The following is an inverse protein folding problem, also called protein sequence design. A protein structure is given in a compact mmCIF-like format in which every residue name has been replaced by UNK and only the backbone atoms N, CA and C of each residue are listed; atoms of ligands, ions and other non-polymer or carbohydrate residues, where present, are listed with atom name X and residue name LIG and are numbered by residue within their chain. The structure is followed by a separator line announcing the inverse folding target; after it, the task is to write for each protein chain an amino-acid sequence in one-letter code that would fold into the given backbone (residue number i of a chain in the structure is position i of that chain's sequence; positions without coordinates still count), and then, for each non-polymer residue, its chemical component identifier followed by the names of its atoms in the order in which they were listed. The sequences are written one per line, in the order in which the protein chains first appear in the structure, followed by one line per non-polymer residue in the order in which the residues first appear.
data_IF_358341922773
#
_entry.id   IF_358341922773
#
_cell.length_a   1.000
_cell.length_b   1.000
_cell.length_c   1.000
_cell.angle_alpha   90.00
_cell.angle_beta   90.00
_cell.angle_gamma   90.00
#
_symmetry.space_group_name_H-M   'P 1'
#
loop_
_entity.id
_entity.type
_entity.pdbx_description
1 polymer ?
#
# COMPACT_ATOMS: atom_id res chain seq x y z
N UNK A 1 -16.93 -12.53 16.84
CA UNK A 1 -17.85 -12.36 15.31
C UNK A 1 -17.24 -13.33 13.86
N UNK A 2 -18.46 -13.58 13.40
CA UNK A 2 -18.41 -14.19 12.54
C UNK A 2 -18.14 -13.82 11.03
N UNK A 3 -16.50 -13.68 10.30
CA UNK A 3 -16.58 -12.93 9.12
C UNK A 3 -16.20 -14.18 7.87
N UNK A 4 -16.89 -14.49 7.04
CA UNK A 4 -16.77 -15.19 6.03
C UNK A 4 -16.05 -16.92 6.68
N UNK A 5 -17.13 -17.10 7.45
CA UNK A 5 -17.16 -18.76 7.98
C UNK A 5 -15.95 -18.95 9.08
N UNK A 6 -15.13 -17.52 9.57
CA UNK A 6 -14.01 -17.99 10.51
C UNK A 6 -14.59 -16.96 11.56
N UNK A 7 -14.18 -17.74 12.76
CA UNK A 7 -14.53 -16.51 14.35
C UNK A 7 -13.06 -15.87 14.16
N UNK A 8 -13.47 -14.76 13.92
CA UNK A 8 -12.68 -13.41 14.84
C UNK A 8 -12.99 -13.22 16.41
N UNK A 9 -12.19 -13.21 17.28
CA UNK A 9 -12.57 -12.86 18.59
C UNK A 9 -12.65 -11.31 18.48
N UNK A 10 -13.84 -10.77 19.23
CA UNK A 10 -13.56 -9.45 19.16
C UNK A 10 -13.52 -9.43 20.51
N UNK A 11 -12.64 -8.26 21.34
CA UNK A 11 -12.50 -7.45 22.21
C UNK A 11 -12.83 -6.25 22.23
N UNK A 12 -14.03 -5.76 22.84
CA UNK A 12 -14.82 -4.73 22.66
C UNK A 12 -14.21 -3.94 23.27
N UNK A 13 -14.23 -2.77 23.52
CA UNK A 13 -13.59 -1.44 24.21
C UNK A 13 -12.67 -1.64 25.60
N UNK A 14 -11.66 -2.67 25.10
CA UNK A 14 -10.16 -2.69 25.37
C UNK A 14 -9.67 -1.40 26.31
N UNK A 15 -9.79 -1.00 27.46
CA UNK A 15 -9.11 0.19 27.50
C UNK A 15 -7.94 0.11 28.46
N UNK A 16 -7.18 1.52 27.25
CA UNK A 16 -5.56 1.39 27.86
C UNK A 16 -5.74 2.57 28.84
N UNK A 17 -4.91 2.78 29.60
CA UNK A 17 -4.78 3.68 31.35
C UNK A 17 -3.80 4.89 30.54
N UNK A 18 -2.77 4.01 29.88
CA UNK A 18 -2.05 4.97 28.98
C UNK A 18 -3.05 5.99 28.23
N UNK A 19 -3.57 5.80 27.25
CA UNK A 19 -3.93 6.61 26.87
C UNK A 19 -5.15 6.84 26.97
N UNK A 20 -6.00 6.31 27.58
CA UNK A 20 -6.93 6.69 28.81
C UNK A 20 -8.29 6.93 27.73
N UNK A 21 -8.21 5.62 26.84
CA UNK A 21 -9.34 5.41 25.84
C UNK A 21 -9.80 3.52 25.62
N UNK A 22 -10.67 3.30 25.40
CA UNK A 22 -11.55 2.35 24.96
C UNK A 22 -11.19 2.31 23.48
N UNK A 23 -10.49 1.29 22.82
CA UNK A 23 -10.49 0.89 21.36
C UNK A 23 -11.06 -0.92 21.58
N UNK A 24 -11.36 -1.24 20.04
CA UNK A 24 -11.55 -2.45 19.96
C UNK A 24 -10.23 -3.58 19.52
N UNK A 25 -10.37 -4.90 20.09
CA UNK A 25 -9.09 -5.40 19.55
C UNK A 25 -9.73 -6.59 18.90
N UNK A 26 -9.35 -7.33 17.80
CA UNK A 26 -9.14 -8.41 16.95
C UNK A 26 -8.34 -9.43 16.66
N UNK A 27 -8.94 -10.38 17.49
CA UNK A 27 -7.60 -11.51 16.96
C UNK A 27 -8.28 -12.95 16.25
N UNK A 28 -7.24 -13.17 15.12
CA UNK A 28 -7.98 -14.19 14.58
C UNK A 28 -6.64 -15.14 15.41
N UNK A 29 -6.92 -16.57 15.63
CA UNK A 29 -6.77 -17.93 15.46
C UNK A 29 -6.61 -18.41 14.68
N UNK A 30 -5.37 -19.31 14.12
CA UNK A 30 -4.88 -19.85 13.46
C UNK A 30 -5.93 -21.60 13.26
N UNK A 31 -6.31 -22.10 11.99
CA UNK A 31 -7.41 -23.08 11.84
C UNK A 31 -7.18 -24.49 13.10
N UNK A 32 -6.16 -24.72 13.46
CA UNK A 32 -5.48 -25.54 14.20
C UNK A 32 -5.16 -24.86 15.53
N UNK A 33 -5.78 -24.06 16.13
CA UNK A 33 -5.42 -23.46 17.35
C UNK A 33 -6.39 -24.58 18.44
N UNK A 34 -7.78 -24.66 18.06
CA UNK A 34 -8.41 -25.69 19.30
C UNK A 34 -7.92 -27.09 18.84
N UNK A 35 -7.15 -27.38 18.39
CA UNK A 35 -7.05 -29.07 17.55
C UNK A 35 -5.53 -29.64 18.96
N UNK A 36 -5.05 -28.30 19.27
CA UNK A 36 -3.10 -28.34 19.81
C UNK A 36 -3.43 -27.73 20.92
N UNK A 37 -3.77 -28.14 22.11
CA UNK A 37 -3.64 -27.18 23.54
C UNK A 37 -2.16 -26.72 23.72
N UNK A 38 -1.16 -27.50 23.68
CA UNK A 38 0.29 -27.15 24.10
C UNK A 38 0.51 -26.25 22.70
N UNK A 39 0.22 -26.12 22.11
CA UNK A 39 0.75 -25.51 20.89
C UNK A 39 1.35 -23.89 20.99
N UNK A 40 1.91 -23.32 20.75
CA UNK A 40 2.35 -21.99 20.60
C UNK A 40 2.57 -21.25 19.64
N UNK A 41 2.10 -20.07 18.78
CA UNK A 41 2.21 -19.44 17.54
C UNK A 41 3.09 -18.10 17.24
N UNK A 42 3.45 -17.65 16.35
CA UNK A 42 4.20 -16.29 16.57
C UNK A 42 3.01 -15.52 16.53
N UNK A 43 2.88 -14.13 16.78
CA UNK A 43 2.04 -12.98 16.81
C UNK A 43 2.33 -12.34 15.57
N UNK A 44 1.37 -11.39 15.16
CA UNK A 44 1.53 -10.61 14.12
C UNK A 44 0.53 -9.16 14.71
N UNK A 45 0.68 -8.74 15.04
CA UNK A 45 0.55 -7.01 15.51
C UNK A 45 -0.11 -6.09 14.06
N UNK A 46 -1.02 -5.70 13.99
CA UNK A 46 -2.00 -4.74 13.09
C UNK A 46 -2.50 -3.92 13.43
N UNK A 47 -1.84 -2.65 12.69
CA UNK A 47 -2.59 -1.15 12.83
C UNK A 47 -3.98 -1.39 12.23
N UNK A 48 -4.67 -0.06 12.10
CA UNK A 48 -5.98 0.20 11.33
C UNK A 48 -7.22 -1.38 11.85
N UNK A 49 -7.05 -2.29 12.65
CA UNK A 49 -7.85 -3.29 13.27
C UNK A 49 -8.97 -3.12 12.46
N UNK A 50 -9.84 -2.23 12.45
CA UNK A 50 -11.49 -2.52 11.73
C UNK A 50 -11.20 -2.52 10.05
N UNK A 51 -10.05 -2.31 9.65
CA UNK A 51 -9.68 -2.45 8.05
C UNK A 51 -9.22 -3.90 7.57
N UNK A 52 -8.76 -4.46 8.52
CA UNK A 52 -7.85 -6.23 8.12
C UNK A 52 -8.38 -7.38 7.83
N UNK A 53 -9.84 -7.20 8.51
CA UNK A 53 -10.82 -8.40 8.12
C UNK A 53 -11.84 -8.21 7.13
N UNK A 54 -12.69 -7.25 7.26
CA UNK A 54 -14.18 -7.14 6.55
C UNK A 54 -14.06 -5.65 6.24
N UNK A 55 -14.76 -5.39 4.89
CA UNK A 55 -15.19 -4.28 4.67
C UNK A 55 -16.28 -3.53 5.33
N UNK A 56 -17.03 -4.35 6.21
CA UNK A 56 -18.09 -3.42 6.77
C UNK A 56 -18.36 -2.80 7.47
N UNK A 57 -17.00 -3.23 8.50
CA UNK A 57 -16.23 -1.97 9.59
C UNK A 57 -15.39 -1.05 9.02
N UNK A 58 -14.52 -1.40 7.70
CA UNK A 58 -13.76 -0.44 7.44
C UNK A 58 -14.31 1.01 7.22
N UNK A 59 -13.20 1.77 7.73
CA UNK A 59 -13.69 3.33 7.42
C UNK A 59 -13.38 3.77 6.07
N UNK A 60 -12.85 2.75 5.18
CA UNK A 60 -12.76 3.55 3.58
C UNK A 60 -14.03 2.31 2.99
N UNK A 61 -14.14 1.33 3.54
CA UNK A 61 -15.29 0.52 2.54
C UNK A 61 -14.22 -0.33 2.15
N UNK A 62 -13.19 -0.63 2.22
CA UNK A 62 -12.49 -1.43 1.68
C UNK A 62 -11.55 -2.45 2.92
N UNK A 63 -11.22 -3.79 2.54
CA UNK A 63 -10.56 -4.54 3.77
C UNK A 63 -9.29 -5.19 3.05
N UNK A 64 -8.58 -5.34 3.99
CA UNK A 64 -6.90 -6.42 3.86
C UNK A 64 -7.50 -7.64 3.65
N UNK A 65 -8.45 -8.22 4.16
CA UNK A 65 -8.92 -9.72 4.17
C UNK A 65 -7.81 -10.32 4.16
N UNK A 66 -7.32 -9.82 5.29
CA UNK A 66 -5.79 -10.71 6.10
C UNK A 66 -5.90 -11.87 5.95
N UNK A 67 -6.82 -12.66 6.81
CA UNK A 67 -7.73 -14.12 7.30
C UNK A 67 -7.61 -14.79 6.24
N UNK A 68 -8.27 -14.16 5.08
CA UNK A 68 -7.87 -15.03 3.73
C UNK A 68 -6.82 -15.36 3.18
N UNK A 69 -6.21 -14.20 3.23
CA UNK A 69 -4.74 -14.57 2.49
C UNK A 69 -3.80 -15.62 3.14
N UNK A 70 -4.02 -15.14 4.79
CA UNK A 70 -2.97 -16.30 5.48
C UNK A 70 -3.92 -17.46 5.79
N UNK A 71 -5.47 -17.60 5.87
CA UNK A 71 -5.70 -19.18 5.59
C UNK A 71 -5.34 -20.08 4.12
N UNK A 72 -4.91 -19.07 3.04
CA UNK A 72 -4.60 -19.31 1.55
C UNK A 72 -3.06 -20.10 2.23
N UNK A 73 -2.32 -19.07 2.70
CA UNK A 73 -1.00 -19.33 2.67
C UNK A 73 -1.05 -20.77 3.46
N UNK A 74 -1.71 -20.71 4.44
CA UNK A 74 -1.64 -22.08 5.78
C UNK A 74 -2.15 -23.14 4.69
N UNK A 75 -2.88 -23.24 4.16
CA UNK A 75 -3.50 -24.11 3.72
C UNK A 75 -2.69 -24.68 2.46
N UNK A 76 -1.75 -24.08 1.96
CA UNK A 76 -0.82 -24.53 1.19
C UNK A 76 0.53 -24.71 1.79
N UNK A 77 0.59 -24.72 2.83
CA UNK A 77 1.73 -24.79 3.79
C UNK A 77 3.06 -23.92 3.48
N UNK A 78 2.66 -23.00 2.95
CA UNK A 78 3.80 -21.68 2.52
C UNK A 78 4.13 -21.01 3.84
N UNK A 79 3.27 -20.43 4.84
CA UNK A 79 3.56 -20.20 5.81
C UNK A 79 3.48 -21.16 7.19
N UNK A 80 4.15 -20.96 8.34
CA UNK A 80 3.48 -21.53 9.59
C UNK A 80 2.17 -20.60 10.07
N UNK A 81 1.35 -21.37 10.94
CA UNK A 81 -0.11 -20.94 11.57
C UNK A 81 0.65 -18.98 12.16
N UNK A 82 -0.15 -18.88 12.50
CA UNK A 82 0.21 -17.83 13.14
C UNK A 82 -1.21 -16.99 13.72
N UNK A 83 -0.87 -15.88 15.19
CA UNK A 83 -2.21 -15.32 15.43
C UNK A 83 -2.11 -13.93 15.17
N UNK A 84 -3.18 -13.24 14.62
CA UNK A 84 -3.11 -11.85 14.26
C UNK A 84 -3.80 -10.96 14.98
N UNK A 85 -3.22 -10.15 15.57
CA UNK A 85 -3.85 -9.11 16.50
C UNK A 85 -3.68 -8.04 15.85
N UNK A 86 -5.09 -7.62 15.77
CA UNK A 86 -5.46 -6.71 15.18
C UNK A 86 -6.10 -5.19 15.47
N UNK A 87 -5.40 -4.05 15.54
CA UNK A 87 -5.86 -3.09 16.82
C UNK A 87 -6.65 -1.90 15.96
N UNK A 88 -8.26 -1.51 16.34
CA UNK A 88 -8.30 -0.60 15.93
C UNK A 88 -8.10 0.74 16.52
N UNK A 89 -8.00 1.85 15.20
CA UNK A 89 -7.54 2.87 15.66
C UNK A 89 -8.81 3.66 16.27
N UNK A 90 -8.55 4.71 16.28
CA UNK A 90 -9.49 6.03 17.39
C UNK A 90 -9.62 7.20 16.34
N UNK A 91 -10.20 6.74 14.63
CA UNK A 91 -10.96 7.56 13.91
C UNK A 91 -9.69 8.89 13.52
N UNK A 92 -10.45 9.93 14.62
CA UNK A 92 -9.55 11.92 14.66
C UNK A 92 -8.27 11.69 14.76
N UNK A 93 -8.31 10.81 15.88
CA UNK A 93 -7.01 10.63 17.15
C UNK A 93 -5.93 9.68 16.54
N UNK A 94 -6.13 9.24 15.17
CA UNK A 94 -5.48 8.23 14.28
C UNK A 94 -3.67 9.03 14.08
N UNK A 95 -4.01 10.16 13.58
CA UNK A 95 -3.12 10.58 13.05
C UNK A 95 -1.95 11.18 14.14
N UNK A 96 -2.67 11.46 15.22
CA UNK A 96 -2.12 11.47 16.45
C UNK A 96 -1.02 10.45 17.34
N UNK A 97 -1.94 9.30 16.92
CA UNK A 97 -1.19 8.30 17.80
C UNK A 97 -0.40 7.39 16.99
N UNK A 98 -0.31 7.59 15.63
CA UNK A 98 0.62 7.48 14.94
C UNK A 98 1.86 8.14 14.47
N UNK A 99 2.01 9.13 15.01
CA UNK A 99 2.72 10.17 14.71
C UNK A 99 3.98 10.48 16.54
N UNK A 100 4.87 9.88 16.16
CA UNK A 100 6.33 10.20 17.16
C UNK A 100 6.55 11.22 17.42
N UNK A 101 5.72 12.51 16.05
CA UNK A 101 6.65 14.23 16.11
C UNK A 101 5.07 14.81 15.70
N UNK A 102 5.11 15.92 16.18
CA UNK A 102 4.09 17.03 15.68
C UNK A 102 4.38 16.98 14.29
N UNK A 103 3.32 17.61 13.57
CA UNK A 103 2.94 17.37 12.16
C UNK A 103 1.65 18.47 11.88
N UNK A 104 1.43 18.07 10.71
CA UNK A 104 0.35 19.14 10.03
C UNK A 104 -0.68 18.06 9.05
N UNK A 105 -1.37 18.08 8.72
CA UNK A 105 -2.76 17.37 7.84
C UNK A 105 -3.60 18.19 7.34
N UNK A 106 -3.41 18.77 6.16
CA UNK A 106 -4.95 19.04 5.42
C UNK A 106 -4.53 20.46 5.78
N UNK A 107 -3.38 21.20 6.56
CA UNK A 107 -3.39 22.49 6.55
C UNK A 107 -3.56 22.37 8.62
N UNK A 108 -4.05 21.42 9.24
CA UNK A 108 -4.18 21.48 10.60
C UNK A 108 -3.14 20.80 11.08
N UNK A 109 -2.80 21.52 12.58
CA UNK A 109 -1.77 21.24 13.35
C UNK A 109 -1.75 20.15 13.77
N UNK A 110 -1.36 18.80 13.99
CA UNK A 110 -1.45 17.11 14.67
C UNK A 110 -0.26 17.12 15.76
N UNK A 111 -0.51 17.06 16.86
CA UNK A 111 0.29 16.40 17.92
C UNK A 111 0.63 15.01 18.14
N UNK A 112 1.74 14.99 17.98
CA UNK A 112 2.47 13.40 18.40
C UNK A 112 1.64 12.58 19.45
N UNK A 113 1.82 11.44 19.52
CA UNK A 113 0.87 10.60 20.82
C UNK A 113 2.27 9.25 20.28
N UNK A 114 2.76 9.19 19.11
CA UNK A 114 3.53 7.84 18.97
C UNK A 114 4.71 6.79 19.99
N UNK A 115 4.31 7.67 21.13
CA UNK A 115 5.18 7.32 22.37
C UNK A 115 4.17 6.88 23.17
N UNK A 116 2.98 7.22 23.48
CA UNK A 116 1.90 6.83 23.99
C UNK A 116 1.60 5.49 23.72
N UNK A 117 1.15 5.52 22.39
CA UNK A 117 0.60 4.33 21.85
C UNK A 117 1.25 3.64 21.58
N UNK A 118 2.61 3.72 21.51
CA UNK A 118 3.64 2.33 21.64
C UNK A 118 4.04 2.27 23.27
N UNK A 119 4.01 3.12 24.09
CA UNK A 119 3.56 2.24 25.70
C UNK A 119 2.33 1.33 25.56
N UNK A 120 1.64 1.70 25.17
CA UNK A 120 -0.02 1.08 25.27
C UNK A 120 0.09 -0.36 24.66
N UNK A 121 0.42 -0.27 23.42
CA UNK A 121 1.34 -1.62 22.71
C UNK A 121 1.58 -2.91 23.65
N UNK A 122 2.83 -2.19 24.28
CA UNK A 122 4.24 -2.96 24.75
C UNK A 122 3.75 -3.25 26.11
N UNK A 123 3.14 -2.17 26.86
CA UNK A 123 2.82 -2.40 28.10
C UNK A 123 1.56 -2.65 28.53
N UNK A 124 0.67 -2.93 28.01
CA UNK A 124 -0.74 -3.18 28.41
C UNK A 124 -1.20 -4.19 27.47
N UNK A 125 -1.00 -4.16 26.21
CA UNK A 125 -1.94 -5.04 24.72
C UNK A 125 -0.80 -6.50 25.03
N UNK A 126 0.42 -6.20 24.65
CA UNK A 126 1.49 -7.28 24.58
C UNK A 126 1.15 -8.73 25.78
N UNK A 127 0.95 -7.90 26.75
CA UNK A 127 1.03 -9.00 28.17
C UNK A 127 -0.40 -9.35 28.41
N UNK A 128 -1.68 -8.95 27.91
CA UNK A 128 -2.78 -9.07 27.66
C UNK A 128 -2.81 -10.35 26.99
N UNK A 129 -2.45 -10.21 25.69
CA UNK A 129 -2.36 -10.86 24.79
C UNK A 129 -1.79 -12.86 25.05
N UNK A 130 -0.02 -12.27 25.79
CA UNK A 130 0.63 -13.45 26.25
C UNK A 130 -0.51 -13.90 27.29
N UNK A 131 -1.05 -13.38 28.27
CA UNK A 131 -2.14 -13.97 29.31
C UNK A 131 -2.97 -15.04 28.71
N UNK A 132 -3.73 -14.44 27.82
CA UNK A 132 -4.75 -14.70 27.28
C UNK A 132 -4.89 -16.15 25.86
N UNK A 133 -3.67 -15.84 25.69
CA UNK A 133 -3.60 -16.82 24.28
C UNK A 133 -2.03 -17.67 23.88
N UNK A 134 -2.55 -18.48 23.25
CA UNK A 134 -1.03 -19.24 23.36
C UNK A 134 -0.16 -18.81 22.31
N UNK A 135 0.39 -17.78 23.10
CA UNK A 135 1.92 -17.07 21.87
C UNK A 135 3.26 -17.56 21.97
N UNK A 136 3.81 -17.54 20.78
CA UNK A 136 5.42 -18.23 21.31
C UNK A 136 5.97 -16.64 21.61
N UNK A 137 7.06 -16.50 22.70
CA UNK A 137 7.75 -15.69 23.20
C UNK A 137 8.91 -14.99 22.17
N UNK A 138 9.57 -13.70 22.63
CA UNK A 138 10.52 -13.05 22.19
C UNK A 138 10.30 -12.63 20.49
N UNK A 139 11.69 -11.61 20.13
CA UNK A 139 11.22 -11.02 18.96
C UNK A 139 11.04 -11.53 17.81
N UNK A 140 11.58 -12.35 17.79
CA UNK A 140 12.06 -13.58 16.27
C UNK A 140 10.50 -14.19 16.07
N UNK A 141 9.78 -14.32 17.39
CA UNK A 141 8.43 -14.48 17.35
C UNK A 141 7.05 -13.31 17.02
N UNK A 142 7.89 -12.42 17.01
CA UNK A 142 7.00 -11.08 17.04
C UNK A 142 6.69 -10.39 15.65
N UNK A 143 5.82 -10.19 15.03
CA UNK A 143 6.00 -9.40 13.94
C UNK A 143 4.72 -7.87 14.21
N UNK A 144 5.32 -6.82 13.60
CA UNK A 144 4.63 -5.86 13.14
C UNK A 144 4.16 -4.99 11.82
N UNK A 145 3.34 -4.70 11.78
CA UNK A 145 2.80 -4.52 10.20
C UNK A 145 1.80 -3.25 10.47
N UNK A 146 1.76 -2.64 9.08
CA UNK A 146 0.93 -1.30 9.18
C UNK A 146 0.83 -0.35 7.58
N UNK A 147 0.12 -0.02 7.23
CA UNK A 147 -0.03 0.82 6.19
C UNK A 147 0.38 2.48 6.73
N UNK A 148 0.60 3.51 5.17
CA UNK A 148 0.21 4.61 5.39
C UNK A 148 1.60 5.17 6.92
N UNK A 149 0.35 6.24 7.95
CA UNK A 149 0.59 6.18 9.65
C UNK A 149 1.02 5.30 10.00
N UNK A 150 0.46 4.03 9.68
CA UNK A 150 0.82 2.39 10.06
C UNK A 150 1.64 2.27 10.17
N UNK A 151 2.34 2.46 9.03
CA UNK A 151 3.68 2.27 8.44
C UNK A 151 4.77 3.04 8.95
N UNK A 152 4.49 4.06 9.05
CA UNK A 152 5.25 5.01 10.33
C UNK A 152 5.42 4.57 11.85
N UNK A 153 4.43 4.48 12.37
CA UNK A 153 4.23 3.90 13.79
C UNK A 153 4.85 2.51 13.98
N UNK A 154 4.82 1.76 13.13
CA UNK A 154 5.74 0.31 12.50
C UNK A 154 6.84 0.69 12.70
N UNK A 155 7.39 1.52 11.97
CA UNK A 155 9.00 1.58 11.58
C UNK A 155 9.27 2.57 13.17
N UNK A 156 8.84 3.42 13.40
CA UNK A 156 9.93 3.92 14.88
C UNK A 156 9.47 2.90 16.00
N UNK A 157 8.50 2.54 16.09
CA UNK A 157 8.28 1.48 17.74
C UNK A 157 9.19 0.15 17.16
N UNK A 158 9.49 -0.39 16.02
CA UNK A 158 10.13 -1.67 15.86
C UNK A 158 11.89 -1.03 15.82
N UNK A 159 12.44 0.17 15.20
CA UNK A 159 13.25 0.49 15.84
C UNK A 159 14.20 0.95 16.76
N UNK A 160 12.86 1.13 17.59
CA UNK A 160 12.86 1.29 19.06
C UNK A 160 13.08 -0.17 19.97
N UNK A 161 12.25 -1.06 19.72
CA UNK A 161 12.28 -2.12 20.56
C UNK A 161 12.57 -3.40 19.26
N UNK A 162 13.65 -3.73 19.06
CA UNK A 162 14.34 -4.70 18.39
C UNK A 162 14.03 -5.50 19.22
N UNK A 163 14.38 -5.26 20.62
CA UNK A 163 14.02 -7.09 21.21
C UNK A 163 12.73 -7.14 21.68
N UNK A 164 11.28 -6.71 21.31
CA UNK A 164 10.25 -7.09 21.24
C UNK A 164 9.95 -7.49 19.77
N UNK A 165 10.41 -6.79 18.57
CA UNK A 165 9.80 -6.79 16.92
C UNK A 165 10.98 -6.95 16.04
N UNK A 166 11.58 -8.18 15.91
CA UNK A 166 12.00 -8.55 14.69
C UNK A 166 12.09 -8.68 13.03
N UNK A 167 10.79 -8.31 13.07
CA UNK A 167 9.39 -8.48 11.67
C UNK A 167 8.88 -7.60 11.59
N UNK A 168 9.30 -6.19 10.48
CA UNK A 168 8.43 -5.00 10.54
C UNK A 168 7.86 -4.74 9.29
N UNK A 169 6.88 -4.87 9.01
CA UNK A 169 6.19 -4.53 7.42
C UNK A 169 5.54 -2.82 7.53
N UNK A 170 6.58 -2.58 6.83
CA UNK A 170 6.27 -1.18 6.36
C UNK A 170 5.36 -0.99 4.98
N UNK A 171 4.28 -0.85 4.95
CA UNK A 171 3.67 -0.99 3.82
C UNK A 171 3.11 0.58 3.59
N UNK A 172 3.31 1.71 2.38
CA UNK A 172 3.67 2.39 2.13
C UNK A 172 3.91 3.91 3.13
N UNK A 173 4.73 3.36 3.40
CA UNK A 173 4.80 4.27 5.15
C UNK A 173 5.17 5.77 4.86
N UNK A 174 4.29 6.58 5.51
CA UNK A 174 4.12 8.13 5.32
C UNK A 174 5.32 9.10 5.79
N UNK A 175 6.40 8.54 5.29
CA UNK A 175 8.04 8.83 6.06
C UNK A 175 8.18 10.37 5.11
N UNK A 176 6.78 10.97 4.96
CA UNK A 176 6.40 12.56 4.43
C UNK A 176 6.16 13.21 6.09
N UNK A 177 5.82 12.21 6.78
CA UNK A 177 5.45 13.58 8.27
C UNK A 177 6.14 14.15 8.94
N UNK A 178 5.66 15.51 9.67
CA UNK A 178 6.78 16.11 10.42
C UNK A 178 7.46 16.88 9.92
N UNK A 179 7.82 17.91 10.71
CA UNK A 179 8.55 18.82 10.15
C UNK A 179 9.72 18.69 9.99
N UNK A 180 10.37 17.53 9.72
CA UNK A 180 11.57 17.03 9.48
C UNK A 180 11.27 15.55 8.87
N UNK A 181 11.94 14.82 8.16
CA UNK A 181 11.95 13.50 7.32
C UNK A 181 12.06 12.67 9.03
N UNK A 182 11.07 11.54 9.08
CA UNK A 182 11.74 10.69 10.52
C UNK A 182 12.75 9.99 10.00
N UNK A 183 13.50 9.94 8.95
CA UNK A 183 14.60 9.02 8.48
C UNK A 183 16.00 10.38 8.89
N UNK A 184 15.39 11.69 8.83
CA UNK A 184 16.43 12.18 9.15
C UNK A 184 17.38 12.03 10.56
N UNK A 185 16.26 11.11 11.50
CA UNK A 185 16.77 10.73 12.14
C UNK A 185 17.05 9.06 12.89
N UNK A 186 17.34 8.87 11.55
CA UNK A 186 18.17 7.21 11.66
C UNK A 186 19.46 7.36 12.22
N UNK A 187 20.27 8.73 12.14
CA UNK A 187 21.62 8.30 13.15
C UNK A 187 21.23 8.26 14.92
N UNK A 188 20.66 7.99 15.25
CA UNK A 188 19.96 7.88 16.72
C UNK A 188 20.03 6.23 16.60
N UNK A 189 20.04 5.83 15.97
CA UNK A 189 19.67 4.31 16.27
C UNK A 189 20.66 3.53 15.49
N UNK A 190 21.29 2.70 16.53
CA UNK A 190 22.45 1.75 16.44
C UNK A 190 21.23 0.50 15.07
N UNK A 191 22.16 0.44 14.14
CA UNK A 191 21.44 -0.26 13.20
C UNK A 191 22.70 -1.71 13.42
N UNK A 192 24.00 -1.23 13.61
CA UNK A 192 24.96 -2.33 13.68
C UNK A 192 24.58 -3.81 14.53
N UNK A 193 23.74 -3.54 15.06
CA UNK A 193 22.99 -4.95 16.08
C UNK A 193 21.51 -5.56 15.90
N UNK A 194 21.17 -4.38 14.40
CA UNK A 194 19.25 -4.63 14.46
C UNK A 194 19.38 -5.75 13.59
N UNK A 195 18.58 -7.26 14.17
CA UNK A 195 18.48 -8.28 13.20
C UNK A 195 17.07 -8.51 12.62
N UNK A 196 16.69 -7.01 12.60
CA UNK A 196 15.37 -7.39 12.03
C UNK A 196 15.22 -7.76 10.48
N UNK A 197 14.58 -8.11 10.42
CA UNK A 197 13.44 -8.20 8.93
C UNK A 197 12.93 -7.48 8.54
N UNK A 198 12.75 -6.48 7.47
CA UNK A 198 12.24 -5.49 6.78
C UNK A 198 11.67 -5.65 5.57
N UNK A 199 9.99 -5.77 5.56
CA UNK A 199 9.78 -5.52 4.44
C UNK A 199 9.13 -4.15 4.17
N UNK A 200 9.73 -3.70 2.65
CA UNK A 200 9.43 -1.98 3.03
C UNK A 200 8.31 -1.92 1.51
N UNK A 201 7.47 -1.48 1.37
CA UNK A 201 6.94 -1.67 0.03
C UNK A 201 6.32 0.32 -0.04
N UNK A 202 5.72 0.17 -1.10
CA UNK A 202 5.10 1.30 -1.81
C UNK A 202 4.55 1.20 -3.53
N UNK A 203 3.36 1.84 -3.84
CA UNK A 203 2.75 1.83 -4.74
C UNK A 203 3.60 2.88 -5.77
N UNK A 204 3.82 2.18 -6.96
CA UNK A 204 4.18 3.01 -8.05
C UNK A 204 3.27 4.26 -8.74
N UNK A 205 1.83 4.10 -8.35
CA UNK A 205 0.84 4.78 -8.01
C UNK A 205 0.25 5.79 -7.50
N UNK A 206 0.82 6.09 -6.07
CA UNK A 206 0.43 6.88 -5.06
C UNK A 206 0.54 8.31 -4.89
N UNK A 207 0.57 8.86 -6.28
CA UNK A 207 0.24 9.82 -6.91
C UNK A 207 1.30 11.21 -5.75
N UNK A 208 0.75 11.99 -5.06
CA UNK A 208 1.48 13.13 -4.18
C UNK A 208 2.11 12.36 -3.39
N UNK A 209 2.29 11.30 -2.54
CA UNK A 209 2.69 10.51 -1.53
C UNK A 209 4.23 10.10 -1.99
N UNK A 210 4.30 9.90 -3.40
CA UNK A 210 5.79 8.94 -4.04
C UNK A 210 6.79 9.48 -3.47
N UNK A 211 6.91 11.04 -3.90
CA UNK A 211 8.12 11.89 -4.72
C UNK A 211 8.51 12.36 -3.07
N UNK A 212 7.70 12.22 -1.85
CA UNK A 212 8.30 12.33 -0.66
C UNK A 212 8.86 11.54 0.24
N UNK A 213 8.49 10.00 -0.34
CA UNK A 213 8.90 8.63 0.34
C UNK A 213 9.77 8.25 -0.48
N UNK A 214 9.91 8.40 -2.07
CA UNK A 214 11.03 8.32 -2.39
C UNK A 214 12.75 8.19 -2.08
N UNK A 215 12.55 9.81 -1.49
CA UNK A 215 13.89 9.88 -0.93
C UNK A 215 14.26 9.38 0.02
N UNK A 216 13.55 9.10 0.96
CA UNK A 216 13.40 8.67 2.51
C UNK A 216 13.79 6.77 2.15
N UNK A 217 13.01 6.42 0.81
CA UNK A 217 13.17 4.90 1.08
C UNK A 217 14.77 4.91 0.73
N UNK A 218 15.15 5.64 0.00
CA UNK A 218 16.22 5.42 -0.75
C UNK A 218 17.50 5.47 0.46
N UNK A 219 17.11 6.54 1.35
CA UNK A 219 18.18 6.46 2.49
C UNK A 219 18.58 5.02 3.42
N UNK A 220 16.79 4.51 3.76
CA UNK A 220 16.83 3.03 4.58
C UNK A 220 17.64 2.25 3.44
N UNK A 221 17.25 2.30 2.03
CA UNK A 221 18.16 1.26 1.38
C UNK A 221 19.71 1.09 1.28
N UNK A 222 19.82 2.32 1.73
CA UNK A 222 21.69 2.73 2.19
C UNK A 222 22.14 1.93 2.87
N UNK A 223 21.31 1.81 4.46
CA UNK A 223 21.75 1.65 5.48
C UNK A 223 21.94 -0.23 5.28
N UNK A 224 21.43 -0.97 4.73
CA UNK A 224 20.93 -2.26 4.32
C UNK A 224 22.85 -2.39 3.69
N UNK A 225 23.17 -2.01 3.63
CA UNK A 225 24.92 -2.02 2.14
C UNK A 225 26.04 -2.27 3.52
N UNK A 226 25.38 -2.25 4.96
CA UNK A 226 26.47 -1.74 6.41
C UNK A 226 26.26 -2.35 7.44
N UNK A 227 24.81 -2.97 7.41
CA UNK A 227 24.14 -3.74 8.52
C UNK A 227 23.93 -5.05 8.46
N UNK A 228 23.84 -5.79 9.50
CA UNK A 228 23.24 -7.29 9.35
C UNK A 228 21.69 -6.80 9.07
N UNK A 229 20.82 -5.62 9.02
CA UNK A 229 19.42 -5.24 8.67
C UNK A 229 18.81 -6.04 7.33
N UNK A 230 18.23 -7.29 7.39
CA UNK A 230 17.42 -7.64 5.78
C UNK A 230 16.02 -7.17 5.45
N UNK A 231 16.68 -6.12 4.55
CA UNK A 231 15.42 -5.13 4.04
C UNK A 231 15.21 -6.32 2.44
N UNK A 232 13.62 -6.19 2.81
CA UNK A 232 12.83 -6.48 1.01
C UNK A 232 12.06 -5.35 0.83
N UNK A 233 12.83 -4.55 -0.55
CA UNK A 233 11.94 -3.62 -1.19
C UNK A 233 11.09 -4.16 -2.27
N UNK A 234 9.77 -3.28 -2.60
CA UNK A 234 8.69 -3.79 -3.07
C UNK A 234 8.01 -2.60 -3.35
N UNK A 235 8.64 -1.70 -5.20
CA UNK A 235 7.83 -0.85 -5.50
C UNK A 235 6.89 -1.21 -6.50
N UNK A 236 5.75 -1.29 -5.80
CA UNK A 236 4.28 -2.42 -6.58
C UNK A 236 3.71 -1.73 -7.70
N UNK A 237 3.88 -1.91 -8.79
CA UNK A 237 2.80 -1.82 -10.33
C UNK A 237 1.76 -1.76 -10.23
N UNK A 238 1.35 -0.47 -10.56
CA UNK A 238 0.03 -0.26 -10.39
C UNK A 238 -0.40 0.01 -9.53
N UNK A 239 0.08 0.28 -7.97
CA UNK A 239 -0.46 -0.04 -6.61
C UNK A 239 -1.00 1.46 -6.43
N UNK A 240 -2.45 1.99 -6.20
CA UNK A 240 -2.20 3.23 -5.26
C UNK A 240 -2.21 2.91 -3.83
N UNK A 241 -2.90 4.20 -3.33
CA UNK A 241 -2.65 3.87 -1.29
C UNK A 241 -3.77 3.45 -0.92
N UNK A 242 -4.77 2.57 -1.18
CA UNK A 242 -5.60 2.14 -0.31
C UNK A 242 -5.71 0.52 0.30
N UNK A 243 -6.42 0.38 0.41
CA UNK A 243 -6.58 -0.75 1.41
C UNK A 243 -6.33 -2.13 0.49
N UNK A 244 -7.52 -1.82 -0.70
CA UNK A 244 -7.42 -3.07 -1.27
C UNK A 244 -6.07 -3.26 -2.34
N UNK A 245 -5.14 -2.18 -2.37
CA UNK A 245 -3.81 -2.49 -2.98
C UNK A 245 -2.99 -2.83 -2.04
N UNK A 246 -2.74 -2.85 -0.86
CA UNK A 246 -1.92 -3.32 0.73
C UNK A 246 -2.59 -4.98 0.49
N UNK A 247 -3.96 -5.26 0.35
CA UNK A 247 -4.36 -6.49 0.09
C UNK A 247 -3.77 -7.36 -0.75
N UNK A 248 -3.71 -6.92 -1.70
CA UNK A 248 -3.13 -7.78 -3.37
C UNK A 248 -1.72 -7.82 -3.35
N UNK A 249 -1.01 -7.21 -1.93
CA UNK A 249 0.38 -7.82 -1.73
C UNK A 249 0.85 -7.94 -0.40
N UNK A 250 -0.11 -8.23 0.43
CA UNK A 250 0.34 -8.65 2.36
C UNK A 250 0.43 -10.37 2.03
N UNK A 251 0.79 -10.69 1.13
CA UNK A 251 1.16 -12.44 1.04
C UNK A 251 2.91 -11.93 0.89
N UNK A 252 3.30 -10.97 0.75
CA UNK A 252 5.16 -10.95 0.45
C UNK A 252 5.47 -10.74 1.72
N UNK A 253 5.21 -10.26 2.55
CA UNK A 253 5.23 -9.75 4.23
C UNK A 253 5.28 -11.45 5.20
N UNK A 254 4.05 -11.86 4.42
CA UNK A 254 3.69 -13.12 5.50
C UNK A 254 4.75 -13.67 4.81
N UNK A 255 5.34 -14.24 3.46
CA UNK A 255 5.73 -14.94 3.30
C UNK A 255 7.01 -14.91 3.76
N UNK A 256 7.86 -14.03 3.68
CA UNK A 256 8.99 -13.33 4.33
C UNK A 256 9.22 -13.51 6.01
N UNK A 257 8.02 -13.31 7.01
CA UNK A 257 8.26 -13.42 8.24
C UNK A 257 8.03 -14.76 8.62
N UNK A 258 7.05 -15.19 8.04
CA UNK A 258 6.47 -16.68 8.83
C UNK A 258 6.88 -17.70 8.07
N UNK A 259 7.06 -17.85 6.32
CA UNK A 259 6.84 -18.57 5.75
C UNK A 259 8.40 -19.04 5.11
N UNK A 260 8.47 -19.57 3.94
CA UNK A 260 9.63 -19.29 2.79
C UNK A 260 9.23 -19.02 1.39
N UNK A 261 10.32 -17.54 1.53
CA UNK A 261 9.86 -17.15 -0.24
C UNK A 261 10.27 -18.02 -1.49
N UNK A 262 10.70 -19.65 -1.37
CA UNK A 262 10.76 -19.96 -2.08
C UNK A 262 11.97 -20.27 -3.28
N UNK A 263 12.34 -20.65 -4.46
CA UNK A 263 13.02 -20.63 -5.37
C UNK A 263 12.72 -19.48 -6.46
N UNK A 264 13.55 -18.90 -7.41
CA UNK A 264 13.61 -17.73 -7.92
C UNK A 264 12.77 -18.71 -9.28
N UNK A 265 11.91 -17.79 -9.78
CA UNK A 265 10.82 -18.30 -10.88
C UNK A 265 11.38 -17.08 -12.15
N UNK A 266 11.37 -16.27 -12.09
CA UNK A 266 11.31 -15.41 -13.43
C UNK A 266 11.71 -13.55 -13.09
N UNK A 267 12.45 -12.55 -14.09
CA UNK A 267 12.70 -11.73 -13.49
C UNK A 267 12.34 -10.92 -15.06
N UNK A 268 11.56 -9.89 -14.60
CA UNK A 268 10.48 -9.31 -15.43
C UNK A 268 11.34 -7.05 -15.29
N UNK A 269 11.20 -6.62 -15.90
CA UNK A 269 11.49 -4.84 -15.77
C UNK A 269 10.06 -4.19 -16.28
N UNK A 270 9.54 -4.04 -14.90
CA UNK A 270 8.22 -2.87 -14.95
C UNK A 270 9.12 -1.64 -15.31
N UNK A 271 8.15 -0.98 -16.12
CA UNK A 271 8.03 0.43 -16.44
C UNK A 271 7.74 0.77 -17.70
N UNK A 272 7.78 1.94 -18.47
CA UNK A 272 7.07 2.22 -19.89
C UNK A 272 7.71 1.40 -21.01
N UNK A 273 6.91 1.41 -22.04
CA UNK A 273 7.60 1.11 -23.49
C UNK A 273 7.96 2.56 -24.14
N UNK A 274 7.37 3.63 -23.34
CA UNK A 274 7.41 4.53 -24.91
C UNK A 274 7.83 6.13 -23.53
N UNK A 275 8.54 6.69 -24.42
CA UNK A 275 8.84 7.94 -23.52
C UNK A 275 9.56 9.14 -24.26
N UNK A 276 9.31 10.30 -23.75
CA UNK A 276 9.90 11.11 -24.85
C UNK A 276 11.50 11.93 -24.59
N UNK A 277 11.83 12.10 -25.79
CA UNK A 277 12.74 13.64 -25.22
C UNK A 277 12.64 14.89 -24.40
N UNK A 278 11.26 15.21 -24.87
CA UNK A 278 10.96 15.87 -23.91
C UNK A 278 10.09 15.56 -23.15
N UNK A 279 9.81 15.33 -21.54
CA UNK A 279 8.46 14.87 -20.81
C UNK A 279 8.58 14.64 -19.57
N UNK A 280 8.20 13.54 -18.90
CA UNK A 280 8.57 13.35 -17.37
C UNK A 280 9.72 12.20 -17.42
N UNK A 281 10.09 12.12 -16.27
CA UNK A 281 11.24 11.31 -16.55
C UNK A 281 10.94 10.27 -15.60
N UNK A 282 11.58 8.82 -16.32
CA UNK A 282 11.11 7.59 -16.62
C UNK A 282 12.25 6.94 -15.33
N UNK A 283 11.58 5.65 -14.63
CA UNK A 283 12.78 4.89 -13.67
C UNK A 283 12.41 3.47 -14.24
N UNK A 284 12.54 2.62 -15.10
CA UNK A 284 12.53 0.77 -15.04
C UNK A 284 12.87 0.45 -13.43
N UNK A 285 12.11 -0.35 -13.01
CA UNK A 285 11.93 -1.60 -11.93
C UNK A 285 12.01 -2.77 -12.10
N UNK A 286 13.31 -3.39 -12.09
CA UNK A 286 13.42 -4.80 -12.18
C UNK A 286 12.73 -5.61 -10.73
N UNK A 287 11.95 -6.42 -11.43
CA UNK A 287 11.27 -7.39 -10.42
C UNK A 287 11.69 -9.29 -10.26
N UNK A 288 11.81 -9.74 -9.46
CA UNK A 288 12.09 -10.74 -9.34
C UNK A 288 11.02 -11.66 -8.31
N UNK A 289 10.53 -12.67 -9.23
CA UNK A 289 9.35 -14.06 -9.02
C UNK A 289 9.69 -14.83 -8.47
N UNK A 290 8.95 -15.54 -7.95
CA UNK A 290 9.69 -17.13 -6.80
C UNK A 290 8.21 -17.39 -6.95
N UNK A 291 8.50 -18.81 -7.12
CA UNK A 291 7.66 -19.85 -7.10
C UNK A 291 6.35 -20.15 -6.29
N UNK A 292 6.47 -19.58 -5.24
CA UNK A 292 5.31 -19.27 -4.13
C UNK A 292 4.28 -17.95 -3.97
N UNK A 293 4.94 -17.14 -5.23
CA UNK A 293 4.28 -15.85 -5.71
C UNK A 293 5.01 -14.83 -4.85
N UNK A 294 5.75 -14.70 -4.27
CA UNK A 294 7.01 -13.49 -3.42
C UNK A 294 7.48 -13.19 -4.10
N UNK A 295 7.83 -11.52 -4.31
CA UNK A 295 7.91 -10.47 -5.32
C UNK A 295 8.62 -9.47 -4.49
N UNK A 296 9.69 -8.85 -5.38
CA UNK A 296 10.74 -7.85 -4.84
C UNK A 296 11.15 -7.16 -6.29
N UNK A 297 11.08 -5.93 -5.82
CA UNK A 297 12.33 -5.36 -6.47
C UNK A 297 13.42 -5.28 -6.52
N UNK A 298 14.42 -5.48 -7.76
CA UNK A 298 15.93 -5.86 -7.55
C UNK A 298 16.74 -4.53 -7.17
N UNK A 299 17.40 -4.61 -6.23
CA UNK A 299 18.37 -3.13 -6.40
C UNK A 299 19.33 -3.31 -6.80
N UNK A 300 20.10 -4.48 -6.69
CA UNK A 300 21.39 -4.99 -7.42
C UNK A 300 21.25 -6.06 -8.73
N UNK A 301 22.20 -5.41 -9.49
CA UNK A 301 22.31 -5.90 -10.95
C UNK A 301 22.66 -4.61 -11.90
N UNK A 302 22.66 -5.40 -13.27
CA UNK A 302 23.69 -4.66 -14.29
C UNK A 302 22.60 -4.11 -15.30
N UNK A 303 22.10 -3.08 -15.61
CA UNK A 303 21.35 -2.01 -16.60
C UNK A 303 22.39 -2.01 -18.02
N UNK A 304 21.74 -2.22 -18.88
CA UNK A 304 22.60 -2.46 -20.16
C UNK A 304 21.25 -1.86 -21.28
N UNK A 305 21.79 -1.13 -22.23
CA UNK A 305 20.64 -0.47 -23.47
C UNK A 305 21.61 -1.05 -24.88
N UNK A 306 21.32 -2.01 -25.80
CA UNK A 306 21.52 -2.45 -27.06
C UNK A 306 21.66 -1.48 -28.13
N UNK A 307 21.16 0.20 -27.75
CA UNK A 307 21.50 1.33 -28.85
C UNK A 307 21.23 2.72 -27.65
N UNK A 308 22.84 2.59 -26.86
CA UNK A 308 22.92 3.95 -25.92
C UNK A 308 22.63 5.15 -26.76
N UNK A 309 23.10 5.55 -28.48
CA UNK A 309 22.83 6.28 -28.93
C UNK A 309 21.86 6.74 -28.88
N UNK A 310 20.31 5.98 -28.91
CA UNK A 310 19.33 6.48 -29.05
C UNK A 310 18.56 6.44 -27.60
N UNK A 311 19.00 5.50 -26.81
CA UNK A 311 18.53 5.57 -25.35
C UNK A 311 19.69 4.82 -24.39
N UNK A 312 19.84 5.87 -23.40
CA UNK A 312 21.12 4.88 -22.42
C UNK A 312 20.11 4.78 -21.56
N UNK A 313 21.00 4.46 -20.19
CA UNK A 313 20.13 3.95 -19.08
C UNK A 313 21.26 3.76 -17.64
N UNK A 314 21.24 4.64 -17.09
CA UNK A 314 22.08 4.62 -15.40
C UNK A 314 21.93 3.28 -14.77
N UNK A 315 22.66 2.66 -13.82
CA UNK A 315 22.73 1.45 -12.96
C UNK A 315 21.22 1.70 -11.99
N UNK A 316 21.04 3.28 -11.85
CA UNK A 316 19.32 2.78 -10.83
C UNK A 316 18.41 3.02 -11.74
N UNK A 317 18.57 2.98 -12.83
CA UNK A 317 17.38 2.20 -14.02
C UNK A 317 16.61 3.54 -14.73
N UNK A 318 17.34 5.00 -14.24
CA UNK A 318 17.10 5.95 -14.96
C UNK A 318 17.28 5.73 -16.40
N UNK A 319 16.07 6.49 -17.30
CA UNK A 319 16.19 6.37 -18.64
C UNK A 319 16.84 7.51 -19.21
N UNK A 320 17.83 7.97 -19.99
CA UNK A 320 18.43 9.06 -20.45
C UNK A 320 18.00 8.85 -22.03
N UNK A 321 17.16 9.62 -22.65
CA UNK A 321 16.49 9.75 -23.69
C UNK A 321 17.68 10.43 -24.58
N UNK A 322 18.41 9.92 -25.51
CA UNK A 322 19.34 10.96 -26.70
C UNK A 322 18.70 11.45 -27.74
N UNK A 323 18.02 10.83 -28.69
CA UNK A 323 17.79 10.82 -29.91
C UNK A 323 16.30 9.53 -30.02
N UNK A 324 15.04 10.57 -31.11
CA UNK A 324 14.12 9.39 -31.72
C UNK A 324 14.17 8.15 -31.69
N UNK A 325 14.15 7.07 -31.77
CA UNK A 325 14.25 5.73 -32.28
C UNK A 325 13.44 4.93 -31.13
N UNK A 326 14.28 3.74 -31.72
CA UNK A 326 13.93 2.32 -30.45
C UNK A 326 15.17 1.41 -30.07
N UNK A 327 15.40 1.51 -28.57
CA UNK A 327 16.25 0.57 -27.87
C UNK A 327 15.23 -0.46 -27.30
N UNK A 328 16.52 -1.12 -26.79
CA UNK A 328 15.96 -2.61 -26.15
C UNK A 328 16.93 -1.98 -24.74
N UNK A 329 16.48 -2.32 -23.53
CA UNK A 329 17.25 -2.21 -22.12
C UNK A 329 16.96 -3.75 -21.99
N UNK A 330 18.36 -4.17 -21.44
CA UNK A 330 18.27 -5.35 -20.81
C UNK A 330 18.79 -5.02 -19.11
N UNK A 331 18.46 -5.99 -18.05
CA UNK A 331 18.69 -6.06 -16.94
C UNK A 331 19.36 -7.42 -16.78
N UNK A 332 20.27 -7.60 -16.00
CA UNK A 332 21.23 -9.07 -16.07
C UNK A 332 20.96 -8.67 -14.03
N UNK A 333 20.76 -9.69 -12.97
CA UNK A 333 20.79 -9.89 -12.38
C UNK A 333 20.71 -11.31 -11.67
N UNK A 334 21.46 -12.37 -10.86
CA UNK A 334 21.08 -13.63 -10.19
C UNK A 334 21.44 -14.88 -11.26
N UNK A 335 22.09 -14.78 -12.41
CA UNK A 335 21.96 -14.76 -13.61
C UNK A 335 21.03 -15.36 -14.51
N UNK A 336 19.98 -14.18 -14.23
CA UNK A 336 19.39 -14.40 -14.91
C UNK A 336 19.15 -13.32 -15.86
N UNK A 337 18.19 -12.85 -16.62
CA UNK A 337 18.19 -11.61 -17.46
C UNK A 337 16.58 -11.46 -18.07
N UNK A 338 16.37 -10.19 -18.21
CA UNK A 338 15.03 -9.60 -18.32
C UNK A 338 15.30 -8.43 -19.47
N UNK A 339 14.69 -8.61 -20.68
CA UNK A 339 14.94 -7.26 -21.32
C UNK A 339 13.48 -6.02 -21.99
N UNK A 340 13.36 -5.15 -22.13
CA UNK A 340 12.25 -4.62 -22.55
C UNK A 340 12.60 -3.59 -23.63
N UNK A 341 11.53 -3.20 -24.76
CA UNK A 341 11.96 -2.79 -25.77
C UNK A 341 11.04 -1.04 -25.32
N UNK A 342 11.68 -0.22 -25.53
CA UNK A 342 11.15 1.28 -25.20
C UNK A 342 11.41 2.46 -26.63
N UNK A 343 10.55 3.08 -27.18
CA UNK A 343 9.89 3.54 -28.51
C UNK A 343 10.65 5.40 -27.50
N UNK A 344 11.22 6.33 -28.12
CA UNK A 344 11.89 7.30 -27.74
C UNK A 344 10.84 8.55 -29.00
N UNK A 345 10.00 9.23 -28.30
CA UNK A 345 9.11 9.96 -29.41
C UNK A 345 10.32 11.85 -28.80
N UNK A 346 9.42 12.57 -29.77
CA UNK A 346 10.00 14.29 -29.91
C UNK A 346 9.71 14.30 -28.43
N UNK A 347 8.05 14.12 -27.96
CA UNK A 347 7.85 15.13 -26.70
C UNK A 347 6.93 13.90 -26.24
N UNK A 348 6.72 13.59 -25.03
CA UNK A 348 5.51 12.67 -24.36
C UNK A 348 4.91 13.72 -23.16
N UNK A 349 3.52 14.32 -23.64
CA UNK A 349 2.78 14.91 -22.45
C UNK A 349 2.98 14.82 -21.33
N UNK A 350 3.18 15.21 -19.85
CA UNK A 350 3.14 15.19 -18.68
C UNK A 350 1.76 14.61 -17.82
N UNK A 351 0.57 15.51 -18.92
CA UNK A 351 -0.71 15.49 -18.69
C UNK A 351 -1.22 14.75 -19.60
N UNK A 352 -2.38 14.20 -19.40
CA UNK A 352 -3.21 13.51 -19.58
C UNK A 352 -4.65 13.72 -20.14
N UNK A 353 -5.55 13.74 -21.53
CA UNK A 353 -6.71 14.40 -20.88
C UNK A 353 -7.64 13.15 -21.20
N UNK A 354 -8.43 12.85 -19.89
CA UNK A 354 -9.49 11.84 -20.34
C UNK A 354 -10.73 12.81 -20.59
N UNK A 355 -11.98 12.01 -21.57
CA UNK A 355 -13.32 12.36 -21.82
C UNK A 355 -14.09 11.49 -21.23
N UNK A 356 -14.63 12.10 -20.23
CA UNK A 356 -15.90 10.80 -19.84
C UNK A 356 -17.04 11.14 -20.06
N UNK A 357 -17.59 10.35 -20.50
CA UNK A 357 -19.47 10.33 -21.06
C UNK A 357 -19.98 9.53 -20.24
N UNK A 358 -21.71 10.31 -19.76
CA UNK A 358 -22.52 9.31 -18.69
C UNK A 358 -23.31 9.52 -20.02
N UNK A 359 -24.10 8.54 -19.95
CA UNK A 359 -25.54 8.19 -20.36
C UNK A 359 -26.46 8.21 -19.05
N UNK A 360 -27.50 8.77 -19.06
CA UNK A 360 -28.50 7.94 -17.55
C UNK A 360 -29.72 7.60 -18.09
N UNK A 361 -30.39 6.64 -17.63
CA UNK A 361 -31.72 6.35 -18.06
C UNK A 361 -32.86 7.20 -17.58
N UNK A 362 -33.01 8.44 -17.33
CA UNK A 362 -34.05 9.07 -17.26
C UNK A 362 -33.14 10.86 -16.96
N UNK A 363 -33.78 11.63 -17.21
CA UNK A 363 -33.35 12.94 -17.07
C UNK A 363 -33.51 13.11 -15.60
N UNK A 364 -32.25 14.41 -15.31
CA UNK A 364 -32.71 14.94 -13.83
C UNK A 364 -32.79 16.35 -14.12
N UNK A 365 -33.73 16.83 -14.02
CA UNK A 365 -33.95 18.41 -14.16
C UNK A 365 -34.12 18.90 -13.06
N UNK A 366 -33.41 20.04 -13.36
CA UNK A 366 -32.78 20.54 -12.14
C UNK A 366 -31.85 19.76 -11.08
N UNK A 367 -31.13 19.23 -11.02
CA UNK A 367 -29.81 18.34 -10.54
C UNK A 367 -29.11 18.24 -11.80
N UNK A 368 -27.96 18.34 -10.99
CA UNK A 368 -26.24 18.24 -11.45
C UNK A 368 -25.53 17.39 -10.99
N UNK A 369 -25.23 16.66 -12.14
CA UNK A 369 -25.21 15.34 -12.01
C UNK A 369 -23.20 15.86 -11.81
N UNK A 370 -22.55 15.16 -11.05
CA UNK A 370 -20.44 15.07 -10.73
C UNK A 370 -20.30 13.91 -11.07
N UNK A 371 -18.73 14.30 -11.29
CA UNK A 371 -17.59 13.03 -11.34
C UNK A 371 -16.60 13.16 -10.32
N UNK A 372 -16.82 12.10 -8.81
CA UNK A 372 -16.36 12.26 -7.61
C UNK A 372 -15.40 11.54 -7.74
N UNK A 373 -14.35 12.30 -7.49
CA UNK A 373 -12.81 11.39 -7.40
C UNK A 373 -12.40 11.38 -6.42
N UNK A 374 -12.44 12.51 -5.54
CA UNK A 374 -11.74 12.19 -4.16
C UNK A 374 -12.43 13.23 -3.19
N UNK A 375 -12.85 12.61 -1.78
CA UNK A 375 -13.65 14.29 -0.59
C UNK A 375 -12.38 15.48 -1.01
N UNK A 376 -13.25 16.68 -0.98
CA UNK A 376 -14.33 16.65 -1.73
C UNK A 376 -14.06 17.69 -3.18
N UNK A 377 -13.25 17.12 -3.82
CA UNK A 377 -13.19 17.39 -5.16
C UNK A 377 -14.37 16.25 -6.05
N UNK A 378 -15.15 17.06 -6.20
CA UNK A 378 -16.53 16.69 -6.96
C UNK A 378 -16.18 18.14 -8.53
N UNK A 379 -16.99 17.15 -9.79
CA UNK A 379 -16.45 17.94 -10.62
C UNK A 379 -17.61 17.65 -11.55
N UNK A 380 -18.76 18.99 -11.64
CA UNK A 380 -19.60 18.97 -12.37
C UNK A 380 -19.95 18.90 -13.60
N UNK A 381 -20.55 17.46 -14.24
CA UNK A 381 -20.83 17.23 -15.57
C UNK A 381 -21.29 18.05 -16.23
N UNK A 382 -20.33 18.50 -17.67
CA UNK A 382 -21.47 19.31 -18.63
C UNK A 382 -22.75 18.86 -19.02
N UNK A 383 -23.96 19.09 -19.49
CA UNK A 383 -25.13 18.33 -20.18
C UNK A 383 -24.74 18.45 -21.20
N UNK A 384 -24.87 17.61 -22.40
CA UNK A 384 -24.78 17.86 -23.28
C UNK A 384 -25.64 17.97 -24.13
N UNK A 385 -26.73 16.88 -24.25
CA UNK A 385 -27.71 16.31 -24.47
C UNK A 385 -29.03 15.92 -23.19
N UNK A 386 -30.19 15.26 -23.62
CA UNK A 386 -31.04 14.56 -22.98
C UNK A 386 -30.36 13.25 -22.47
N UNK A 387 -30.31 13.13 -21.12
CA UNK A 387 -29.59 12.05 -20.19
C UNK A 387 -28.27 12.25 -20.58
N UNK A 388 -27.54 12.69 -21.18
CA UNK A 388 -26.71 12.80 -21.59
C UNK A 388 -25.35 14.04 -21.13
N UNK A 389 -24.23 13.62 -20.39
CA UNK A 389 -23.30 14.12 -19.30
C UNK A 389 -21.86 13.44 -20.01
N UNK A 390 -21.06 15.07 -19.75
CA UNK A 390 -19.60 15.11 -19.91
C UNK A 390 -18.58 16.01 -19.23
N UNK A 391 -17.60 15.24 -18.80
CA UNK A 391 -16.32 15.53 -17.84
C UNK A 391 -15.33 15.63 -18.84
N UNK A 392 -14.37 16.09 -18.35
CA UNK A 392 -12.95 16.65 -19.31
C UNK A 392 -11.53 16.41 -17.83
N UNK A 393 -11.16 15.29 -17.43
CA UNK A 393 -10.60 15.44 -16.89
C UNK A 393 -8.47 15.87 -17.47
N UNK A 394 -7.79 16.54 -17.00
CA UNK A 394 -6.14 16.64 -17.20
C UNK A 394 -5.41 16.14 -16.27
N UNK A 395 -5.45 15.07 -15.73
CA UNK A 395 -4.67 14.01 -14.71
C UNK A 395 -3.11 14.07 -15.43
N UNK A 396 -1.93 13.86 -14.17
CA UNK A 396 -0.59 13.52 -14.69
C UNK A 396 -0.94 12.54 -15.17
N UNK A 397 0.17 12.30 -16.28
CA UNK A 397 0.26 10.98 -17.13
C UNK A 397 0.97 10.12 -15.85
N UNK A 398 -0.29 8.99 -16.23
CA UNK A 398 -0.14 7.46 -15.25
C UNK A 398 -1.04 7.38 -13.96
N UNK A 399 -1.21 9.00 -13.34
CA UNK A 399 -1.98 8.46 -12.33
C UNK A 399 -3.24 7.82 -12.55
N UNK A 400 -3.06 7.35 -11.39
CA UNK A 400 -4.70 6.47 -10.99
C UNK A 400 -5.38 6.88 -10.82
N UNK A 401 -6.42 7.12 -10.73
CA UNK A 401 -7.64 7.77 -9.89
C UNK A 401 -9.08 6.86 -9.98
N UNK A 402 -9.61 6.63 -8.89
CA UNK A 402 -10.87 6.38 -8.87
C UNK A 402 -11.87 7.16 -8.61
N UNK A 403 -13.25 7.14 -9.15
CA UNK A 403 -14.10 8.18 -9.63
C UNK A 403 -15.66 7.31 -9.63
N UNK A 404 -16.48 8.00 -9.38
CA UNK A 404 -17.80 7.08 -9.09
C UNK A 404 -18.76 8.57 -9.97
N UNK A 405 -20.11 8.48 -10.07
CA UNK A 405 -21.43 9.26 -10.47
C UNK A 405 -21.81 9.89 -9.40
N UNK A 406 -21.87 11.15 -8.92
CA UNK A 406 -23.18 11.70 -7.83
C UNK A 406 -23.91 12.44 -8.53
N UNK A 407 -24.74 12.72 -7.81
CA UNK A 407 -25.60 14.09 -7.45
C UNK A 407 -25.62 15.04 -6.55
N UNK A 408 -24.46 15.20 -6.36
CA UNK A 408 -23.85 16.26 -5.39
C UNK A 408 -23.48 15.66 -3.82
N UNK A 409 -22.71 16.36 -2.84
CA UNK A 409 -22.46 15.74 -1.57
C UNK A 409 -22.10 14.13 -1.49
N UNK A 410 -21.74 13.46 -2.52
CA UNK A 410 -21.03 11.93 -2.20
C UNK A 410 -22.18 11.43 -2.76
N UNK A 411 -23.43 11.83 -2.69
CA UNK A 411 -25.00 10.90 -2.89
C UNK A 411 -24.71 10.25 -4.03
N UNK A 412 -24.99 8.77 -4.25
CA UNK A 412 -24.57 8.11 -5.49
C UNK A 412 -25.73 7.82 -6.52
N UNK A 413 -25.25 8.02 -7.80
CA UNK A 413 -26.27 8.29 -8.48
C UNK A 413 -26.73 7.29 -8.70
N UNK A 414 -26.54 6.18 -8.96
CA UNK A 414 -27.36 4.99 -9.38
C UNK A 414 -26.23 3.47 -9.57
N UNK A 415 -26.64 2.52 -10.19
CA UNK A 415 -26.20 0.97 -10.44
C UNK A 415 -26.34 0.71 -11.95
N UNK A 416 -25.01 -0.27 -12.25
CA UNK A 416 -24.75 -0.50 -13.42
C UNK A 416 -25.42 -1.25 -13.59
N UNK A 417 -25.82 -2.09 -15.08
CA UNK A 417 -26.56 -2.35 -15.87
C UNK A 417 -26.39 -4.16 -15.07
N UNK A 418 -25.35 -4.47 -14.26
CA UNK A 418 -25.58 -5.73 -13.28
C UNK A 418 -26.43 -5.52 -12.16
N UNK A 419 -26.95 -4.29 -11.88
CA UNK A 419 -27.49 -4.14 -10.75
C UNK A 419 -26.57 -3.66 -9.12
N UNK A 420 -25.31 -3.84 -9.69
CA UNK A 420 -24.41 -3.38 -8.56
C UNK A 420 -24.28 -1.87 -8.29
N UNK A 421 -24.14 -1.24 -7.13
CA UNK A 421 -23.94 0.21 -6.87
C UNK A 421 -22.65 0.28 -7.90
N UNK A 422 -22.76 2.10 -8.55
CA UNK A 422 -21.72 2.38 -9.17
C UNK A 422 -21.08 2.64 -8.82
N UNK A 423 -19.87 1.65 -8.10
CA UNK A 423 -19.04 2.02 -7.13
C UNK A 423 -17.98 2.42 -7.95
N UNK A 424 -16.31 2.98 -6.95
CA UNK A 424 -15.79 3.58 -7.79
C UNK A 424 -14.75 3.47 -8.29
N UNK A 425 -15.12 3.38 -9.78
CA UNK A 425 -14.03 3.06 -11.00
C UNK A 425 -12.62 3.40 -11.27
N UNK A 426 -11.95 2.58 -10.87
CA UNK A 426 -10.37 2.70 -11.75
C UNK A 426 -10.09 3.09 -12.70
N UNK A 427 -9.11 3.85 -13.02
CA UNK A 427 -8.82 4.73 -14.14
C UNK A 427 -7.23 4.89 -14.12
N UNK A 428 -6.18 4.25 -14.64
CA UNK A 428 -5.24 4.85 -15.46
C UNK A 428 -4.85 5.58 -16.51
N UNK A 429 -4.51 6.97 -16.19
CA UNK A 429 -3.94 7.82 -17.32
C UNK A 429 -3.21 7.75 -17.94
N UNK A 430 -2.72 6.38 -18.60
CA UNK A 430 -1.38 6.33 -19.63
C UNK A 430 -1.33 6.98 -20.80
N UNK A 431 -2.68 7.50 -21.08
CA UNK A 431 -3.07 8.09 -22.29
C UNK A 431 -4.42 8.59 -22.80
N UNK A 432 -4.48 9.66 -23.78
CA UNK A 432 -5.83 10.06 -23.96
C UNK A 432 -7.23 9.61 -24.14
N UNK A 433 -8.28 9.08 -23.42
CA UNK A 433 -8.85 8.41 -23.71
C UNK A 433 -10.36 9.05 -23.44
N UNK A 434 -11.06 8.50 -24.27
CA UNK A 434 -12.84 8.57 -24.24
C UNK A 434 -13.40 7.25 -23.87
N UNK A 435 -13.70 7.75 -22.34
CA UNK A 435 -14.55 6.02 -21.99
C UNK A 435 -16.22 6.89 -21.93
N UNK A 436 -16.79 6.03 -22.29
CA UNK A 436 -18.50 6.09 -22.23
C UNK A 436 -18.96 5.12 -21.38
N UNK A 437 -20.04 5.22 -19.88
CA UNK A 437 -20.70 4.88 -18.99
C UNK A 437 -22.13 5.03 -19.27
N UNK A 438 -23.06 3.95 -19.33
CA UNK A 438 -24.13 4.27 -18.75
C UNK A 438 -24.75 3.41 -17.53
N UNK A 439 -25.97 4.07 -17.03
CA UNK A 439 -25.87 4.11 -15.16
C UNK A 439 -27.81 3.82 -15.48
N UNK A 440 -27.99 3.03 -14.55
CA UNK A 440 -29.46 2.74 -13.92
C UNK A 440 -29.42 3.48 -12.96
N UNK A 441 -30.35 4.83 -12.70
CA UNK A 441 -30.26 5.77 -11.78
C UNK A 441 -31.42 5.14 -10.92
N UNK A 442 -30.49 5.11 -9.69
CA UNK A 442 -31.67 4.75 -8.57
C UNK A 442 -33.12 5.41 -8.51
N UNK A 443 -34.54 4.68 -8.10
CA UNK A 443 -35.88 5.33 -8.67
C UNK A 443 -35.82 6.18 -7.44
#
# INVERSE_FOLDING_TARGET
MLIDNREIILINDFYSHILDNSRNIRVYLPPSYDDFAEREYPVLYIHDGQNVFSAENSYSGQSWQLHKTTDALIKHNLIEEIIIVAVDNMEEKRLSEYAHEDGSFKGEPVKGRGEQYQAFIIEELIPFIKENFRVKLGADNTALMGSSMGGLITFNMGLKRPDLFAKLALMSPSFWWGNSSPLQKLNKYDFSELQSKIWLDTGDSEGSFMALADREIDKLLAIRKNTPVEIFYYLAPDAVHSEEAWANRVYCPLLYFFGSIGQKEKLEINGREKIGLKGPDFKLNPILYYKTGFKHTILEGEFSSNNPEVLDIDQKGNLLPRKKGRAQIEFKAFSMQAAKNIEVIKKLSEKVKIKIFLKTENDFPGADIYLAISDPQEIKMKKVKKNSYKAVLKLKRDEIISFKFSLGSWELLGRDEAGKEVGAFSLKASQNKRLSFKVVDFN
#
